data_IF_851099291604
#
_entry.id   IF_851099291604
#
_cell.length_a   1.000
_cell.length_b   1.000
_cell.length_c   1.000
_cell.angle_alpha   90.00
_cell.angle_beta   90.00
_cell.angle_gamma   90.00
#
_symmetry.space_group_name_H-M   'P 1'
#
loop_
_entity.id
_entity.type
_entity.pdbx_description
1 polymer ?
#
# COMPACT_ATOMS: atom_id res chain seq x y z
N UNK A 1 -20.14 -70.27 -51.15
CA UNK A 1 -20.60 -68.76 -51.24
C UNK A 1 -19.60 -68.46 -50.38
N UNK A 2 -19.10 -67.46 -51.13
CA UNK A 2 -17.58 -66.49 -50.59
C UNK A 2 -18.51 -65.66 -49.34
N UNK A 3 -17.98 -65.90 -48.23
CA UNK A 3 -18.09 -64.53 -47.09
C UNK A 3 -16.50 -63.69 -46.70
N UNK A 4 -16.62 -62.71 -47.00
CA UNK A 4 -15.26 -61.77 -47.05
C UNK A 4 -16.08 -61.21 -45.97
N UNK A 5 -15.33 -61.13 -44.41
CA UNK A 5 -15.46 -60.11 -43.44
C UNK A 5 -14.46 -58.95 -42.80
N UNK A 6 -14.62 -57.76 -42.53
CA UNK A 6 -13.66 -56.91 -42.45
C UNK A 6 -13.03 -57.03 -40.85
N UNK A 7 -11.68 -56.81 -40.39
CA UNK A 7 -11.40 -55.47 -39.84
C UNK A 7 -12.13 -54.97 -38.85
N UNK A 8 -11.79 -54.66 -37.69
CA UNK A 8 -11.11 -53.93 -36.51
C UNK A 8 -10.33 -53.65 -35.51
N UNK A 9 -9.75 -52.60 -36.08
CA UNK A 9 -8.24 -52.31 -35.11
C UNK A 9 -9.23 -51.30 -33.69
N UNK A 10 -8.66 -51.33 -32.75
CA UNK A 10 -8.61 -50.32 -31.40
C UNK A 10 -7.21 -49.76 -31.01
N UNK A 11 -7.57 -48.71 -31.72
CA UNK A 11 -6.03 -48.01 -31.07
C UNK A 11 -6.59 -47.03 -29.65
N UNK A 12 -6.32 -47.19 -28.60
CA UNK A 12 -6.17 -46.29 -27.47
C UNK A 12 -5.48 -45.18 -27.87
N UNK A 13 -5.91 -43.89 -28.01
CA UNK A 13 -4.79 -43.09 -27.31
C UNK A 13 -4.92 -42.54 -25.95
N UNK A 14 -3.53 -42.87 -25.36
CA UNK A 14 -3.45 -41.99 -24.13
C UNK A 14 -3.16 -40.50 -23.88
N UNK A 15 -4.14 -39.62 -23.33
CA UNK A 15 -4.45 -38.41 -23.28
C UNK A 15 -3.42 -38.15 -22.01
N UNK A 16 -2.38 -37.54 -22.00
CA UNK A 16 -1.70 -36.79 -21.11
C UNK A 16 -2.12 -35.80 -20.41
N UNK A 17 -2.41 -35.37 -19.45
CA UNK A 17 -3.28 -34.23 -18.59
C UNK A 17 -1.95 -33.38 -18.24
N UNK A 18 -1.21 -32.62 -18.74
CA UNK A 18 -0.14 -31.89 -18.12
C UNK A 18 -0.78 -30.57 -17.58
N UNK A 19 -1.00 -31.25 -15.67
CA UNK A 19 -1.42 -29.69 -14.78
C UNK A 19 0.04 -28.93 -14.93
N UNK A 20 0.01 -27.79 -15.21
CA UNK A 20 0.26 -26.60 -15.59
C UNK A 20 0.78 -26.47 -14.08
N UNK A 21 2.13 -25.94 -13.57
CA UNK A 21 3.01 -25.46 -12.54
C UNK A 21 2.17 -23.82 -12.74
N UNK A 22 1.40 -23.46 -11.91
CA UNK A 22 1.59 -21.94 -11.35
C UNK A 22 2.69 -21.58 -10.83
N UNK A 23 3.16 -20.96 -11.83
CA UNK A 23 4.50 -19.83 -11.27
C UNK A 23 4.03 -18.92 -10.61
N UNK A 24 5.05 -18.90 -8.85
CA UNK A 24 4.58 -18.49 -7.80
C UNK A 24 5.07 -17.01 -8.32
N UNK A 25 4.15 -15.86 -8.54
CA UNK A 25 5.16 -15.00 -8.35
C UNK A 25 5.55 -14.69 -7.09
N UNK A 26 6.77 -14.08 -7.23
CA UNK A 26 7.32 -14.25 -5.89
C UNK A 26 6.72 -12.59 -4.62
N UNK A 27 7.15 -12.83 -3.53
CA UNK A 27 6.28 -11.75 -2.59
C UNK A 27 6.93 -10.26 -3.24
N UNK A 28 6.29 -9.10 -3.17
CA UNK A 28 6.40 -7.94 -3.26
C UNK A 28 6.91 -7.39 -2.16
N UNK A 29 8.48 -7.01 -2.07
CA UNK A 29 8.88 -6.46 -0.87
C UNK A 29 9.00 -5.10 -1.44
N UNK A 30 8.16 -4.07 -0.30
CA UNK A 30 8.57 -2.53 -0.48
C UNK A 30 10.01 -2.11 0.31
N UNK A 31 10.66 -1.31 -0.70
CA UNK A 31 12.11 -0.54 -0.28
C UNK A 31 11.79 0.22 -0.01
N UNK A 32 10.06 0.99 0.78
CA UNK A 32 9.67 2.32 1.79
C UNK A 32 8.21 1.97 2.00
N UNK A 33 8.29 2.05 3.84
CA UNK A 33 6.52 1.62 3.86
C UNK A 33 6.63 3.13 5.03
N UNK A 34 5.65 3.68 5.16
CA UNK A 34 4.92 4.57 5.14
C UNK A 34 3.65 4.73 6.23
N UNK A 35 3.43 4.41 7.45
CA UNK A 35 2.56 4.32 8.28
C UNK A 35 1.79 5.76 9.11
N UNK A 36 0.59 5.71 8.90
CA UNK A 36 0.31 7.42 9.62
C UNK A 36 -1.17 6.92 10.23
N UNK A 37 -1.95 7.94 10.64
CA UNK A 37 -3.26 7.51 11.56
C UNK A 37 -3.88 9.39 10.83
N UNK A 38 -5.10 9.43 11.46
CA UNK A 38 -5.94 10.46 11.37
C UNK A 38 -5.49 11.15 12.92
N UNK A 39 -4.59 11.42 13.12
CA UNK A 39 -4.10 12.17 14.37
C UNK A 39 -2.89 12.70 14.54
N UNK A 40 -2.21 12.36 13.72
CA UNK A 40 -0.91 13.38 13.54
C UNK A 40 0.00 12.13 13.48
N UNK A 41 -0.07 10.70 13.79
CA UNK A 41 1.09 9.82 14.02
C UNK A 41 1.56 9.30 12.91
N UNK A 42 3.55 9.34 12.73
CA UNK A 42 3.22 8.70 11.48
C UNK A 42 4.78 8.14 11.45
N UNK A 43 5.37 6.86 11.01
CA UNK A 43 6.34 6.27 10.92
C UNK A 43 7.03 6.25 9.48
N UNK A 44 7.62 6.56 9.46
CA UNK A 44 8.28 5.78 7.69
C UNK A 44 9.52 5.40 8.15
N UNK A 45 9.58 3.58 7.15
CA UNK A 45 10.64 2.78 7.10
C UNK A 45 11.32 2.77 5.74
N UNK A 46 12.88 2.39 5.63
CA UNK A 46 13.10 2.14 4.70
C UNK A 46 14.25 1.07 4.21
N UNK A 47 14.36 0.53 3.53
CA UNK A 47 15.34 -0.81 3.01
C UNK A 47 16.45 -0.77 3.80
N UNK A 48 16.88 -1.07 4.73
CA UNK A 48 17.96 -1.19 5.58
C UNK A 48 17.54 -0.18 6.56
N UNK A 49 16.77 -0.94 7.07
CA UNK A 49 15.81 -0.81 8.46
C UNK A 49 16.04 0.73 9.35
N UNK A 50 16.27 2.02 8.53
CA UNK A 50 16.35 2.99 9.09
C UNK A 50 14.68 3.54 9.32
N UNK A 51 14.45 3.78 10.94
CA UNK A 51 13.09 4.46 11.02
C UNK A 51 13.41 5.75 11.22
N UNK A 52 12.11 6.49 10.86
CA UNK A 52 11.88 7.81 11.19
C UNK A 52 10.98 8.14 11.34
N UNK A 53 10.50 8.77 12.48
CA UNK A 53 9.25 9.52 12.59
C UNK A 53 8.71 10.59 11.24
N UNK A 54 7.13 10.22 10.61
CA UNK A 54 6.68 11.32 10.15
C UNK A 54 6.66 12.45 10.21
N UNK A 55 6.84 13.86 9.67
CA UNK A 55 6.67 14.54 10.51
C UNK A 55 4.91 15.10 9.92
N UNK A 56 4.25 15.41 11.11
CA UNK A 56 2.38 15.94 10.74
C UNK A 56 2.47 17.15 11.16
N UNK A 57 1.30 17.77 10.80
CA UNK A 57 1.68 19.38 10.71
C UNK A 57 -0.12 20.04 10.23
N UNK A 58 -0.84 20.53 10.60
CA UNK A 58 -1.84 21.23 10.13
C UNK A 58 -2.23 22.44 9.11
N UNK A 59 -1.70 22.43 7.74
CA UNK A 59 -1.63 23.67 6.90
C UNK A 59 -3.21 23.24 5.83
N UNK A 60 -2.41 24.33 4.89
CA UNK A 60 -4.05 24.44 3.86
C UNK A 60 -3.35 22.83 2.51
N UNK A 61 -3.88 22.55 2.32
CA UNK A 61 -4.09 21.41 1.40
C UNK A 61 -3.77 21.93 -0.04
N UNK A 62 -2.58 21.67 -0.59
CA UNK A 62 -2.35 22.51 -1.82
C UNK A 62 -3.13 22.34 -3.02
N UNK A 63 -3.48 21.02 -2.86
CA UNK A 63 -4.32 20.43 -3.82
C UNK A 63 -5.83 20.54 -4.05
N UNK A 64 -6.39 20.55 -5.39
CA UNK A 64 -7.74 21.06 -6.20
C UNK A 64 -8.57 21.09 -4.49
N UNK A 65 -8.99 22.65 -4.75
CA UNK A 65 -10.35 22.68 -3.31
C UNK A 65 -10.12 22.09 -1.94
N UNK A 66 -8.44 21.94 -2.09
CA UNK A 66 -8.03 22.01 -0.35
C UNK A 66 -8.54 22.62 0.40
N UNK A 67 -8.75 22.14 1.58
CA UNK A 67 -8.87 22.77 3.49
C UNK A 67 -7.93 23.02 3.39
N UNK A 68 -8.19 24.76 4.16
CA UNK A 68 -7.51 25.74 4.51
C UNK A 68 -6.50 24.96 6.18
N UNK A 69 -7.72 23.69 6.93
CA UNK A 69 -6.95 23.41 8.30
C UNK A 69 -6.99 21.53 7.86
N UNK A 70 -5.84 21.21 7.24
CA UNK A 70 -5.73 20.18 6.91
C UNK A 70 -5.01 19.23 7.25
N UNK A 71 -4.71 17.75 8.24
CA UNK A 71 -3.81 17.27 8.77
C UNK A 71 -2.95 16.63 7.34
N UNK A 72 -1.68 17.27 7.64
CA UNK A 72 -0.50 16.96 6.39
C UNK A 72 -0.08 16.26 6.81
N UNK A 73 1.46 14.94 6.25
CA UNK A 73 2.12 14.25 6.60
C UNK A 73 3.43 14.86 5.31
N UNK A 74 4.40 15.25 5.91
CA UNK A 74 5.64 15.27 5.19
C UNK A 74 6.18 14.04 4.85
N UNK A 75 6.80 13.78 3.49
CA UNK A 75 7.33 12.40 2.94
C UNK A 75 8.50 12.79 3.06
N UNK A 76 9.38 14.06 3.76
CA UNK A 76 10.92 14.62 3.27
C UNK A 76 11.76 14.20 2.04
N UNK A 77 10.93 13.18 1.30
CA UNK A 77 11.35 12.21 0.30
C UNK A 77 11.12 12.82 -1.20
N UNK A 78 11.84 12.73 -2.31
CA UNK A 78 12.07 13.62 -3.61
C UNK A 78 10.48 14.70 -4.27
N UNK A 79 10.71 15.32 -5.11
CA UNK A 79 9.36 16.10 -5.16
C UNK A 79 8.24 15.44 -6.28
N UNK A 80 8.90 14.66 -6.81
CA UNK A 80 8.04 13.79 -7.96
C UNK A 80 7.60 12.30 -7.31
N UNK A 81 6.22 12.87 -6.54
CA UNK A 81 5.36 11.70 -6.44
C UNK A 81 3.80 11.71 -7.30
N UNK A 82 3.45 11.27 -7.74
CA UNK A 82 2.52 11.39 -8.58
C UNK A 82 0.75 11.74 -7.93
N UNK A 83 0.66 12.90 -7.94
CA UNK A 83 -0.58 13.24 -7.83
C UNK A 83 -1.96 12.45 -7.82
N UNK A 84 -2.80 13.07 -6.70
CA UNK A 84 -3.56 11.58 -6.80
C UNK A 84 -4.75 11.79 -5.62
N UNK A 85 -6.10 11.20 -5.41
CA UNK A 85 -6.65 11.11 -4.47
C UNK A 85 -6.94 9.38 -3.94
N UNK A 86 -6.43 8.93 -3.18
CA UNK A 86 -6.92 7.28 -2.73
C UNK A 86 -8.54 7.53 -1.15
N UNK A 87 -9.74 7.15 -1.57
CA UNK A 87 -10.67 7.03 -0.75
C UNK A 87 -10.06 5.89 -0.23
N UNK A 88 -10.41 5.94 1.47
CA UNK A 88 -10.53 5.02 2.19
C UNK A 88 -11.78 4.51 2.54
N UNK A 89 -12.04 3.18 2.14
CA UNK A 89 -13.81 2.56 2.08
C UNK A 89 -13.32 1.34 3.18
N UNK A 90 -14.50 1.26 3.76
CA UNK A 90 -15.26 0.52 5.44
C UNK A 90 -15.68 -0.68 4.11
N UNK A 91 -15.02 -2.56 4.06
CA UNK A 91 -15.68 -2.62 3.50
C UNK A 91 -16.85 -3.63 4.10
N UNK A 92 -16.79 -3.03 5.00
CA UNK A 92 -18.38 -4.02 6.00
C UNK A 92 -19.44 -3.09 5.52
N UNK A 93 -19.86 -1.85 5.35
CA UNK A 93 -20.61 -1.37 5.14
C UNK A 93 -20.66 -0.53 3.97
N UNK A 94 -19.63 -0.87 3.03
CA UNK A 94 -19.16 0.13 1.92
C UNK A 94 -19.34 1.74 2.46
N UNK A 95 -18.68 2.33 3.15
CA UNK A 95 -18.61 3.80 4.08
C UNK A 95 -17.63 4.16 3.72
N UNK A 96 -17.99 5.38 3.31
CA UNK A 96 -16.45 6.49 3.17
C UNK A 96 -16.05 6.84 4.59
N UNK A 97 -14.77 6.38 4.77
CA UNK A 97 -14.03 6.64 6.16
C UNK A 97 -13.33 7.50 6.02
N UNK A 98 -12.19 7.82 4.86
CA UNK A 98 -11.41 8.80 4.66
C UNK A 98 -10.95 9.15 3.51
N UNK A 99 -10.43 9.94 3.12
CA UNK A 99 -9.34 10.12 1.68
C UNK A 99 -8.29 10.53 2.22
N UNK A 100 -6.83 10.15 1.34
CA UNK A 100 -5.87 10.31 1.58
C UNK A 100 -5.73 11.20 0.30
N UNK A 101 -4.64 12.20 0.32
CA UNK A 101 -4.69 12.90 -0.82
C UNK A 101 -3.00 13.19 -1.34
N UNK A 102 -2.49 12.63 -2.47
CA UNK A 102 -1.17 13.38 -2.46
C UNK A 102 -0.73 13.84 -3.41
N UNK A 103 -0.01 15.49 -2.69
CA UNK A 103 0.37 16.23 -3.35
C UNK A 103 2.00 16.32 -3.70
N UNK A 104 2.54 16.28 -5.06
CA UNK A 104 3.98 16.12 -5.46
C UNK A 104 4.62 17.83 -4.35
N UNK A 105 5.52 17.45 -4.38
CA UNK A 105 6.85 19.00 -3.87
C UNK A 105 7.44 19.56 -5.07
N UNK A 106 7.85 20.65 -4.59
CA UNK A 106 8.60 21.37 -5.91
C UNK A 106 10.17 21.40 -5.07
N UNK A 107 10.95 22.62 -6.26
CA UNK A 107 12.16 23.26 -5.55
C UNK A 107 11.90 23.60 -3.97
N UNK A 108 11.08 23.88 -3.09
CA UNK A 108 10.76 24.92 -2.17
C UNK A 108 10.00 23.98 -1.03
N UNK A 109 9.25 22.97 -1.44
CA UNK A 109 8.41 21.94 -0.87
C UNK A 109 8.34 20.62 -1.21
N UNK A 110 8.85 19.94 0.55
CA UNK A 110 8.44 18.45 0.38
C UNK A 110 7.44 17.96 -0.27
N UNK A 111 7.26 16.59 -0.80
CA UNK A 111 6.39 15.84 -1.32
C UNK A 111 5.38 15.37 0.19
N UNK A 112 4.10 15.47 -0.17
CA UNK A 112 3.13 15.49 1.06
C UNK A 112 1.73 14.58 0.67
N UNK A 113 1.27 14.16 2.19
CA UNK A 113 0.32 13.73 1.64
C UNK A 113 -0.99 14.21 2.88
N UNK A 114 -2.31 14.69 2.45
CA UNK A 114 -3.27 15.41 3.32
C UNK A 114 -4.20 13.93 3.58
N UNK A 115 -4.18 13.86 5.23
CA UNK A 115 -5.10 13.29 5.29
C UNK A 115 -6.97 13.88 6.04
N UNK A 116 -7.92 13.19 5.20
CA UNK A 116 -8.86 13.75 5.26
C UNK A 116 -9.67 12.38 6.34
N UNK A 117 -9.84 12.96 7.44
CA UNK A 117 -10.91 11.40 8.08
C UNK A 117 -12.38 12.17 8.39
N UNK A 118 -13.05 11.48 7.71
CA UNK A 118 -14.56 11.40 8.08
C UNK A 118 -15.59 11.33 9.40
N UNK A 119 -14.67 11.26 10.58
CA UNK A 119 -14.86 10.57 11.74
C UNK A 119 -14.72 11.81 12.54
N UNK A 120 -13.51 12.80 12.37
CA UNK A 120 -12.73 13.52 13.15
C UNK A 120 -13.56 14.79 12.92
N UNK A 121 -14.21 15.21 11.89
CA UNK A 121 -14.96 16.48 12.30
C UNK A 121 -13.81 17.75 11.75
N UNK A 122 -12.75 17.67 11.70
CA UNK A 122 -11.75 18.25 11.61
C UNK A 122 -11.19 18.87 10.04
N UNK A 123 -12.29 18.03 8.70
CA UNK A 123 -12.17 18.05 7.47
C UNK A 123 -13.20 17.66 6.80
N UNK A 124 -13.83 18.92 6.46
CA UNK A 124 -14.64 18.38 5.67
C UNK A 124 -13.72 18.26 3.84
N UNK A 125 -13.94 16.84 3.77
CA UNK A 125 -13.65 17.00 2.40
C UNK A 125 -13.13 17.82 1.96
N UNK A 126 -12.04 17.64 0.65
CA UNK A 126 -11.87 18.89 0.20
C UNK A 126 -12.75 18.95 -0.94
N UNK A 127 -13.30 20.09 -1.66
CA UNK A 127 -14.30 20.42 -2.21
C UNK A 127 -14.16 20.11 -4.23
N UNK A 128 -13.04 19.76 -4.58
CA UNK A 128 -12.65 18.63 -5.28
C UNK A 128 -11.90 17.50 -5.33
N UNK A 129 -11.31 17.23 -6.13
CA UNK A 129 -10.59 15.52 -6.37
C UNK A 129 -9.98 16.07 -7.46
N UNK A 130 -8.72 15.38 -7.28
CA UNK A 130 -8.00 15.42 -8.51
C UNK A 130 -8.50 14.54 -9.15
N UNK A 131 -8.10 14.44 -10.96
CA UNK A 131 -8.55 13.52 -11.66
C UNK A 131 -8.51 11.95 -11.56
N UNK A 132 -6.66 12.18 -10.57
CA UNK A 132 -5.93 10.83 -10.92
C UNK A 132 -6.88 10.38 -9.28
N UNK A 133 -7.59 9.48 -9.38
CA UNK A 133 -8.45 8.57 -7.87
C UNK A 133 -8.58 7.26 -8.22
N UNK A 134 -8.44 6.93 -7.07
CA UNK A 134 -8.76 5.21 -6.86
C UNK A 134 -9.31 4.86 -5.63
N UNK A 135 -9.32 3.90 -4.84
CA UNK A 135 -9.27 3.09 -3.66
C UNK A 135 -8.66 2.10 -2.93
N UNK A 136 -8.34 2.45 -1.93
CA UNK A 136 -8.11 1.27 -1.01
C UNK A 136 -9.00 1.02 0.15
N UNK A 137 -9.26 -0.55 0.35
CA UNK A 137 -10.07 -0.88 1.19
C UNK A 137 -9.46 -1.26 2.79
N UNK A 138 -10.00 -0.74 3.90
CA UNK A 138 -9.65 -0.75 4.89
C UNK A 138 -9.74 -2.51 5.15
N UNK A 139 -8.90 -3.03 6.46
CA UNK A 139 -9.19 -4.32 7.14
C UNK A 139 -10.53 -4.45 8.00
N UNK A 140 -10.74 -5.44 9.17
CA UNK A 140 -11.48 -5.40 10.19
C UNK A 140 -10.56 -4.62 11.05
N UNK A 141 -9.70 -4.16 11.30
CA UNK A 141 -9.01 -2.85 11.99
C UNK A 141 -9.54 -1.58 11.53
N UNK A 142 -9.76 -1.06 10.61
CA UNK A 142 -9.84 0.11 10.11
C UNK A 142 -8.44 0.62 9.37
N UNK A 143 -7.52 -0.67 9.03
CA UNK A 143 -6.36 -0.19 8.52
C UNK A 143 -6.74 -0.66 6.96
N UNK A 144 -5.86 0.35 5.91
CA UNK A 144 -6.12 0.47 4.91
C UNK A 144 -4.24 0.29 4.19
N UNK A 145 -4.03 -0.86 3.53
CA UNK A 145 -2.92 -1.26 3.00
C UNK A 145 -2.62 -0.55 1.46
N UNK A 146 -1.82 0.33 1.27
CA UNK A 146 -1.74 0.79 -0.16
C UNK A 146 -0.54 0.65 -1.36
N UNK A 147 -0.34 0.23 -2.51
CA UNK A 147 0.87 -0.05 -2.98
C UNK A 147 0.74 0.62 -4.41
N UNK A 148 0.73 2.01 -4.77
CA UNK A 148 0.54 2.07 -5.40
C UNK A 148 1.23 1.47 -6.84
N UNK A 149 0.41 1.27 -8.16
CA UNK A 149 0.90 0.80 -9.31
C UNK A 149 1.58 2.39 -9.95
N UNK A 150 2.41 2.10 -11.24
CA UNK A 150 2.64 3.53 -12.57
C UNK A 150 1.58 4.14 -12.45
N UNK A 151 1.81 5.73 -12.16
CA UNK A 151 0.58 6.62 -12.59
C UNK A 151 -0.64 6.63 -11.24
N UNK A 152 -0.10 5.03 -10.79
CA UNK A 152 -1.34 5.31 -9.36
C UNK A 152 -1.00 6.87 -8.20
N UNK A 153 -1.82 7.45 -7.53
CA UNK A 153 -1.78 8.34 -6.62
C UNK A 153 -0.22 7.89 -5.49
N UNK A 154 0.47 8.53 -5.37
CA UNK A 154 1.62 8.63 -4.49
C UNK A 154 1.99 7.54 -5.14
N UNK A 155 2.18 7.40 -6.46
CA UNK A 155 3.55 6.59 -7.08
C UNK A 155 4.65 7.31 -7.03
N UNK A 156 6.18 6.73 -6.81
CA UNK A 156 7.34 7.01 -6.91
C UNK A 156 8.07 6.65 -8.10
N UNK A 157 9.03 7.00 -8.90
CA UNK A 157 9.43 5.84 -9.80
C UNK A 157 10.62 5.60 -9.19
N UNK A 158 11.03 4.29 -9.31
CA UNK A 158 12.18 3.49 -8.97
C UNK A 158 12.21 2.92 -7.63
N UNK A 159 10.87 3.31 -7.16
CA UNK A 159 10.96 2.78 -5.42
C UNK A 159 9.68 1.86 -5.81
N UNK A 160 9.63 0.72 -5.12
CA UNK A 160 8.22 0.05 -4.07
C UNK A 160 7.67 1.10 -3.05
N UNK A 161 6.56 1.38 -3.09
CA UNK A 161 5.93 2.40 -1.41
C UNK A 161 4.82 1.56 -1.45
N UNK A 162 5.02 1.09 -0.01
CA UNK A 162 3.63 0.67 0.83
C UNK A 162 3.31 1.75 1.62
N UNK A 163 1.98 2.51 1.75
CA UNK A 163 1.38 3.07 2.14
C UNK A 163 0.55 2.62 3.65
N UNK A 164 0.35 2.74 4.46
CA UNK A 164 -0.60 1.64 5.32
C UNK A 164 -1.49 3.02 6.61
N UNK A 165 -2.47 3.07 6.00
CA UNK A 165 -3.80 4.34 6.50
C UNK A 165 -4.25 4.00 7.93
N UNK A 166 -4.30 4.10 9.03
CA UNK A 166 -4.89 3.73 10.40
C UNK A 166 -5.80 5.04 10.13
N UNK A 167 -7.62 5.01 10.25
CA UNK A 167 -8.71 5.54 10.35
C UNK A 167 -9.02 5.37 11.96
N UNK A 168 -8.21 5.49 12.97
CA UNK A 168 -9.21 5.36 14.08
C UNK A 168 -9.59 6.65 14.66
N UNK A 169 -11.07 6.68 15.55
CA UNK A 169 -12.01 7.47 16.09
C UNK A 169 -10.99 7.62 17.76
N UNK A 170 -10.43 6.47 18.16
CA UNK A 170 -9.43 6.68 19.52
C UNK A 170 -7.97 6.78 19.01
N UNK A 171 -7.65 7.93 19.81
CA UNK A 171 -6.59 7.84 20.04
C UNK A 171 -5.52 6.54 20.93
N UNK A 172 -4.95 6.13 20.00
CA UNK A 172 -4.16 5.07 20.97
C UNK A 172 -2.68 5.47 21.02
N UNK A 173 -2.26 5.12 22.54
CA UNK A 173 -1.37 5.32 22.74
C UNK A 173 -0.11 4.33 22.82
N UNK A 174 0.58 4.95 21.72
CA UNK A 174 1.81 3.80 20.86
C UNK A 174 1.93 2.79 20.41
N UNK A 175 0.76 2.43 19.90
CA UNK A 175 0.21 1.20 18.81
C UNK A 175 1.42 1.39 17.58
N UNK A 176 1.58 2.29 17.26
CA UNK A 176 2.94 2.48 15.66
C UNK A 176 4.41 1.90 16.97
N UNK A 177 4.50 2.49 18.06
CA UNK A 177 6.03 1.75 18.49
C UNK A 177 5.95 0.35 18.73
N UNK A 178 4.55 -0.07 18.87
CA UNK A 178 4.24 -1.87 18.94
C UNK A 178 4.55 -2.31 17.57
N UNK A 179 3.56 -1.87 16.55
CA UNK A 179 3.94 -1.89 14.94
C UNK A 179 5.36 -1.95 14.39
N UNK A 180 5.72 -0.87 14.71
CA UNK A 180 7.83 -0.90 14.64
C UNK A 180 8.50 -1.66 14.83
N UNK A 181 8.17 -2.21 16.24
CA UNK A 181 8.98 -2.95 16.72
C UNK A 181 8.53 -4.44 16.02
N UNK A 182 7.52 -4.79 15.94
CA UNK A 182 6.95 -6.02 15.40
C UNK A 182 7.64 -5.93 13.86
N UNK A 183 7.81 -5.43 12.99
CA UNK A 183 8.33 -5.35 11.89
C UNK A 183 9.40 -5.21 12.17
N UNK A 184 10.30 -4.76 12.89
CA UNK A 184 11.58 -5.12 12.59
C UNK A 184 11.83 -5.89 13.32
N UNK A 185 11.15 -7.06 14.03
CA UNK A 185 11.90 -7.87 14.88
C UNK A 185 11.89 -9.01 13.62
N UNK A 186 10.38 -9.18 12.63
CA UNK A 186 10.60 -9.66 11.28
C UNK A 186 11.57 -9.74 10.19
N UNK A 187 11.84 -8.16 10.04
CA UNK A 187 13.01 -7.70 9.25
C UNK A 187 14.47 -8.49 10.13
N UNK A 188 14.50 -7.79 11.04
CA UNK A 188 15.49 -8.99 11.78
C UNK A 188 15.83 -10.36 11.72
N UNK A 189 14.73 -10.96 11.80
CA UNK A 189 14.14 -12.46 11.53
C UNK A 189 15.07 -13.33 10.64
N UNK A 190 14.13 -12.46 9.70
CA UNK A 190 14.75 -12.81 7.92
C UNK A 190 16.02 -12.46 7.42
N UNK A 191 16.73 -11.74 8.13
CA UNK A 191 18.01 -11.05 7.82
C UNK A 191 19.02 -12.32 8.46
N UNK A 192 18.53 -12.54 10.06
CA UNK A 192 19.14 -13.49 10.49
C UNK A 192 19.48 -15.18 9.75
N UNK A 193 18.38 -14.73 9.11
CA UNK A 193 17.70 -16.54 8.22
C UNK A 193 19.00 -16.81 7.31
N UNK A 194 19.19 -15.82 6.48
CA UNK A 194 20.23 -15.16 4.91
C UNK A 194 21.21 -15.44 5.31
N UNK A 195 22.30 -15.04 6.60
CA UNK A 195 23.66 -15.22 7.08
C UNK A 195 23.52 -16.68 7.43
N UNK A 196 22.96 -17.62 7.73
CA UNK A 196 23.55 -18.88 8.28
C UNK A 196 23.06 -19.82 6.89
N UNK A 197 22.63 -19.37 6.14
CA UNK A 197 22.99 -20.40 4.37
C UNK A 197 24.33 -20.02 3.52
N UNK A 198 25.66 -19.27 4.13
CA UNK A 198 26.49 -19.09 3.31
C UNK A 198 27.72 -19.65 3.75
N UNK A 199 27.23 -20.94 4.88
CA UNK A 199 28.66 -21.93 5.28
C UNK A 199 28.04 -23.13 5.31
N UNK A 200 28.64 -23.76 3.78
CA UNK A 200 29.20 -25.01 3.89
C UNK A 200 30.42 -24.80 2.63
N UNK A 201 31.20 -24.52 3.70
CA UNK A 201 32.75 -25.48 2.77
C UNK A 201 32.81 -26.58 2.23
#
# INVERSE_FOLDING_TARGET
>A
MKYSLMTLGATAALTFVASGAFAQNPPIIPDVIFAADSHGNGLGFAQGGFLRPLYSYISQDPGPGGNSTALTYSLDYPPSIVPGDVALIDPSNSHYDGLIRFNPGDQNTSASFVFYSAENGINSGPTSFYPNYTFSFEDSNGIAEYIPQANDPGYVDGFIVEYVFLNDAVPEPSTYAALGLGILGVAMLVLRSRRRRTFTV
#
